data_IF_248673267625
#
_entry.id   IF_248673267625
#
_cell.length_a   1.000
_cell.length_b   1.000
_cell.length_c   1.000
_cell.angle_alpha   90.00
_cell.angle_beta   90.00
_cell.angle_gamma   90.00
#
_symmetry.space_group_name_H-M   'P 1'
#
loop_
_entity.id
_entity.type
_entity.pdbx_description
1 polymer ?
#
# COMPACT_ATOMS: atom_id res chain seq x y z
N UNK A 1 -3.62 3.48 2.97
CA UNK A 1 -4.09 3.67 4.31
C UNK A 1 -5.39 3.08 4.74
N UNK A 2 -6.39 3.31 4.54
CA UNK A 2 -7.55 2.02 5.00
C UNK A 2 -7.48 0.53 4.73
N UNK A 3 -6.81 -0.31 3.73
CA UNK A 3 -6.08 -1.19 3.75
C UNK A 3 -4.97 -1.58 5.14
N UNK A 4 -4.40 -0.79 5.59
CA UNK A 4 -3.34 -0.50 6.76
C UNK A 4 -4.17 -0.71 8.51
N UNK A 5 -5.45 0.37 8.45
CA UNK A 5 -6.13 0.00 9.45
C UNK A 5 -7.21 -1.03 9.97
N UNK A 6 -7.48 -1.56 8.46
CA UNK A 6 -8.16 -2.73 8.64
C UNK A 6 -7.38 -3.76 8.69
N UNK A 7 -6.09 -3.71 8.08
CA UNK A 7 -4.63 -5.24 8.50
C UNK A 7 -4.13 -5.42 9.69
N UNK A 8 -3.87 -3.68 10.39
CA UNK A 8 -2.57 -4.06 11.45
C UNK A 8 -3.85 -4.57 12.60
N UNK A 9 -3.06 -5.63 12.84
CA UNK A 9 -3.96 -6.29 14.51
C UNK A 9 -2.85 -5.13 15.17
N UNK A 10 -4.05 -3.91 15.89
CA UNK A 10 -3.14 -2.82 16.27
C UNK A 10 -3.48 -3.48 17.98
N UNK A 11 -3.97 -4.85 18.09
CA UNK A 11 -3.85 -5.02 20.17
C UNK A 11 -2.56 -6.10 20.20
N UNK A 12 -1.73 -5.88 18.99
CA UNK A 12 0.26 -6.68 19.64
C UNK A 12 0.72 -5.28 19.53
N UNK A 13 1.78 -5.68 21.19
CA UNK A 13 2.59 -4.42 21.36
C UNK A 13 3.47 -3.98 20.32
N UNK A 14 4.16 -4.62 19.51
CA UNK A 14 5.13 -4.27 18.34
C UNK A 14 4.09 -3.67 17.21
N UNK A 15 2.69 -3.68 17.37
CA UNK A 15 1.90 -3.24 15.71
C UNK A 15 2.42 -1.72 15.45
N UNK A 16 2.42 -1.49 14.07
CA UNK A 16 2.77 -0.68 13.21
C UNK A 16 1.73 -0.25 12.33
N UNK A 17 1.90 1.11 11.76
CA UNK A 17 1.47 1.82 10.52
C UNK A 17 2.20 2.84 10.50
N UNK A 18 2.85 2.81 9.25
CA UNK A 18 3.84 3.93 8.42
C UNK A 18 3.70 4.20 7.17
N UNK A 19 3.37 5.51 7.27
CA UNK A 19 2.69 6.73 5.83
C UNK A 19 3.88 7.47 5.90
N UNK A 20 4.60 7.44 4.63
CA UNK A 20 5.90 8.36 4.03
C UNK A 20 5.26 8.96 3.42
N UNK A 21 5.45 10.20 2.63
CA UNK A 21 4.97 10.63 1.94
C UNK A 21 5.66 11.84 1.45
N UNK A 22 6.72 12.04 -0.14
CA UNK A 22 8.30 12.10 -0.21
C UNK A 22 7.81 12.90 -1.48
N UNK A 23 9.08 14.13 -2.03
CA UNK A 23 8.55 14.21 -3.78
C UNK A 23 10.30 13.96 -3.45
N UNK A 24 11.07 13.87 -5.00
CA UNK A 24 12.16 13.78 -5.52
C UNK A 24 11.88 14.44 -6.71
N UNK A 25 12.06 15.73 -6.91
CA UNK A 25 12.33 16.26 -8.22
C UNK A 25 10.64 16.42 -8.27
N UNK A 26 10.23 16.13 -9.81
CA UNK A 26 8.69 15.94 -10.21
C UNK A 26 8.36 14.39 -9.71
N UNK A 27 8.57 13.42 -8.91
CA UNK A 27 8.03 12.15 -8.46
C UNK A 27 7.50 12.28 -7.01
N UNK A 28 6.21 12.22 -6.92
CA UNK A 28 5.82 12.04 -5.67
C UNK A 28 6.13 10.11 -5.24
N UNK A 29 6.14 10.39 -4.22
CA UNK A 29 6.40 9.02 -3.51
C UNK A 29 5.77 8.97 -2.43
N UNK A 30 4.59 8.02 -2.58
CA UNK A 30 3.98 7.64 -1.16
C UNK A 30 4.38 5.97 -0.72
N UNK A 31 4.71 5.61 0.70
CA UNK A 31 5.36 4.59 1.04
C UNK A 31 3.86 4.18 2.21
N UNK A 32 3.35 3.02 1.67
CA UNK A 32 2.87 2.49 3.20
C UNK A 32 2.95 1.54 3.53
N UNK A 33 3.37 1.10 5.03
CA UNK A 33 3.81 0.08 5.44
C UNK A 33 2.86 -0.49 6.62
N UNK A 34 2.91 -1.49 7.30
CA UNK A 34 1.79 -2.17 8.24
C UNK A 34 2.18 -3.36 8.48
N UNK A 35 2.50 -3.83 10.17
CA UNK A 35 2.22 -5.22 10.60
C UNK A 35 1.01 -5.54 10.16
N UNK A 36 1.33 -6.93 10.04
CA UNK A 36 0.03 -8.08 10.66
C UNK A 36 1.18 -9.22 11.23
N UNK A 37 -0.39 -9.77 11.87
CA UNK A 37 -0.48 -11.02 12.39
C UNK A 37 -1.17 -12.07 12.43
N UNK A 38 -0.46 -13.30 11.96
CA UNK A 38 -1.66 -14.27 11.79
C UNK A 38 -1.24 -15.33 10.42
N UNK A 39 -1.56 -16.12 10.49
CA UNK A 39 -1.41 -17.23 9.09
C UNK A 39 -2.23 -16.76 7.68
N UNK A 40 -1.85 -15.51 6.87
CA UNK A 40 -3.02 -14.53 6.26
C UNK A 40 -3.12 -14.98 4.47
N UNK A 41 -2.21 -16.71 4.50
CA UNK A 41 -2.85 -16.96 3.28
C UNK A 41 -4.37 -17.53 2.72
N UNK A 42 -5.33 -17.43 3.72
CA UNK A 42 -6.36 -16.86 3.82
C UNK A 42 -7.72 -15.91 3.75
N UNK A 43 -7.07 -14.89 3.86
CA UNK A 43 -7.58 -13.35 3.57
C UNK A 43 -6.86 -12.56 2.24
N UNK A 44 -6.63 -13.57 1.48
CA UNK A 44 -5.99 -13.05 0.05
C UNK A 44 -6.84 -12.75 -0.72
N UNK A 45 -8.46 -13.52 -0.47
CA UNK A 45 -9.65 -13.24 -1.59
C UNK A 45 -10.51 -11.56 -1.59
N UNK A 46 -9.83 -11.06 -0.45
CA UNK A 46 -10.40 -9.78 0.06
C UNK A 46 -9.91 -8.76 -0.44
N UNK A 47 -8.55 -9.04 -1.03
CA UNK A 47 -7.46 -7.69 -1.13
C UNK A 47 -7.82 -7.24 -2.83
N UNK A 48 -8.30 -7.98 -3.72
CA UNK A 48 -8.57 -7.63 -4.71
C UNK A 48 -9.60 -6.46 -5.65
N UNK A 49 -10.51 -6.29 -4.80
CA UNK A 49 -11.56 -5.14 -5.14
C UNK A 49 -10.87 -3.55 -5.02
N UNK A 50 -10.19 -3.76 -3.58
CA UNK A 50 -9.74 -2.04 -3.32
C UNK A 50 -8.47 -1.72 -4.31
N UNK A 51 -7.59 -2.83 -4.50
CA UNK A 51 -6.34 -2.72 -5.15
C UNK A 51 -6.43 -2.21 -7.09
N UNK A 52 -7.57 -3.19 -7.19
CA UNK A 52 -7.94 -3.14 -8.65
C UNK A 52 -8.40 -1.75 -9.04
N UNK A 53 -9.56 -0.75 -8.30
CA UNK A 53 -9.89 0.07 -8.12
C UNK A 53 -9.27 1.52 -8.29
N UNK A 54 -7.84 0.90 -7.58
CA UNK A 54 -6.88 1.90 -7.03
C UNK A 54 -5.76 2.01 -8.59
N UNK A 55 -5.61 0.84 -9.18
CA UNK A 55 -5.22 0.87 -10.21
C UNK A 55 -5.51 1.50 -11.74
N UNK A 56 -7.31 0.92 -11.54
CA UNK A 56 -7.79 1.53 -12.29
C UNK A 56 -7.90 3.19 -12.42
N UNK A 57 -8.08 3.79 -11.29
CA UNK A 57 -8.04 5.35 -11.16
C UNK A 57 -6.52 5.57 -11.39
N UNK A 58 -5.43 4.93 -11.48
CA UNK A 58 -4.84 5.45 -11.54
C UNK A 58 -4.01 5.29 -12.95
N UNK A 59 -4.34 4.30 -13.82
CA UNK A 59 -4.38 4.40 -15.09
C UNK A 59 -4.89 5.51 -15.81
N UNK A 60 -6.25 6.01 -15.39
CA UNK A 60 -7.03 6.74 -15.90
C UNK A 60 -6.67 8.34 -15.38
N UNK A 61 -5.93 8.53 -14.49
CA UNK A 61 -5.55 10.27 -13.71
C UNK A 61 -4.09 10.03 -14.16
N UNK A 62 -3.18 9.33 -14.20
CA UNK A 62 -1.70 8.74 -14.45
C UNK A 62 -1.49 8.14 -14.85
N UNK A 63 -1.74 8.26 -16.65
CA UNK A 63 -1.52 7.24 -17.71
C UNK A 63 0.15 7.39 -18.19
N UNK A 64 0.68 5.97 -17.93
CA UNK A 64 2.13 5.68 -18.31
C UNK A 64 2.78 6.55 -17.28
N UNK A 65 2.39 6.96 -16.12
CA UNK A 65 3.21 7.64 -15.40
C UNK A 65 2.99 7.76 -14.15
N UNK A 66 2.72 6.06 -13.37
CA UNK A 66 2.68 6.08 -12.54
C UNK A 66 3.45 4.56 -12.09
N UNK A 67 3.79 4.11 -10.83
CA UNK A 67 3.86 2.68 -10.88
C UNK A 67 3.40 2.32 -9.46
N UNK A 68 2.80 1.46 -9.06
CA UNK A 68 2.76 0.75 -7.99
C UNK A 68 2.85 -0.45 -7.47
N UNK A 69 4.18 -0.88 -6.94
CA UNK A 69 4.26 -1.95 -5.82
C UNK A 69 3.69 -2.47 -4.68
N UNK A 70 3.35 -3.78 -4.48
CA UNK A 70 2.73 -4.22 -3.24
C UNK A 70 3.18 -5.63 -3.17
N UNK A 71 3.69 -5.39 -1.54
CA UNK A 71 4.57 -6.40 -1.49
C UNK A 71 4.42 -6.91 0.15
N UNK A 72 4.97 -8.48 0.54
CA UNK A 72 4.85 -8.92 1.89
C UNK A 72 5.93 -9.16 2.29
N UNK A 73 6.42 -9.31 3.35
CA UNK A 73 7.67 -9.76 4.21
C UNK A 73 7.66 -9.99 5.71
N UNK A 74 7.57 -11.60 5.67
CA UNK A 74 7.66 -11.75 6.96
C UNK A 74 5.89 -11.43 7.77
N UNK A 75 5.93 -10.53 8.95
CA UNK A 75 4.83 -9.46 9.20
C UNK A 75 4.54 -8.65 8.97
N UNK A 76 5.04 -7.96 7.48
CA UNK A 76 4.39 -6.18 7.13
C UNK A 76 3.94 -6.76 5.61
N UNK A 77 3.22 -5.59 5.31
CA UNK A 77 2.94 -5.07 4.16
C UNK A 77 3.52 -4.19 3.94
N UNK A 78 3.80 -3.72 2.79
CA UNK A 78 4.58 -3.04 2.00
C UNK A 78 3.47 -2.51 0.49
N UNK A 79 3.52 -0.76 0.65
CA UNK A 79 2.94 -0.79 -0.37
C UNK A 79 3.99 0.63 -0.95
N UNK A 80 3.95 0.98 -2.34
CA UNK A 80 5.04 1.78 -2.85
C UNK A 80 4.21 2.23 -3.96
N UNK A 81 3.45 3.98 -4.11
CA UNK A 81 2.90 4.37 -5.20
C UNK A 81 4.06 5.47 -5.75
N UNK A 82 4.61 5.16 -6.59
CA UNK A 82 5.32 6.51 -7.57
C UNK A 82 4.47 7.10 -8.47
N UNK A 83 4.20 8.65 -8.70
CA UNK A 83 3.56 9.11 -9.73
C UNK A 83 4.43 10.52 -10.00
N UNK A 84 4.43 10.53 -11.94
CA UNK A 84 4.68 11.66 -12.10
C UNK A 84 4.24 12.95 -11.94
N UNK A 85 4.68 13.90 -11.33
CA UNK A 85 4.00 15.40 -11.24
C UNK A 85 4.20 15.68 -12.65
N UNK A 86 3.28 16.77 -13.34
CA UNK A 86 3.95 17.70 -14.44
C UNK A 86 4.63 19.17 -13.94
#
# INVERSE_FOLDING_TARGET
VENSFKHADLTEDNAFISIEISTKGKVLILKCSNSFYGDSSLKDKSSGSGIENVKRRLELSYPDRHSLHIGKSENTYHLELKLELD
#
